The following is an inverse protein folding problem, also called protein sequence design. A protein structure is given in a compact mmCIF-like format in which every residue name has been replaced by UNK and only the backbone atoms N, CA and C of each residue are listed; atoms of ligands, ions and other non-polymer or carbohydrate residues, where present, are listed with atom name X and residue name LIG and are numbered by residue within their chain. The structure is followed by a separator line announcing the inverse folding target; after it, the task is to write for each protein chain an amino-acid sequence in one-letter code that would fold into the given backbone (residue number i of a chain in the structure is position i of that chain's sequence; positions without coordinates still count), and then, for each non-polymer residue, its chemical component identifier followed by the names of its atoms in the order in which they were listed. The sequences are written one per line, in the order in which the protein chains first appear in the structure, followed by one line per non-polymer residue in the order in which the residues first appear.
data_IF_604135664845
#
_entry.id   IF_604135664845
#
_cell.length_a   1.000
_cell.length_b   1.000
_cell.length_c   1.000
_cell.angle_alpha   90.00
_cell.angle_beta   90.00
_cell.angle_gamma   90.00
#
_symmetry.space_group_name_H-M   'P 1'
#
loop_
_entity.id
_entity.type
_entity.pdbx_description
1 polymer ?
#
# COMPACT_ATOMS: atom_id res chain seq x y z
N UNK A 1 6.31 29.95 1.37
CA UNK A 1 5.08 30.16 2.13
C UNK A 1 4.94 29.07 2.27
N UNK A 2 5.12 28.09 3.20
CA UNK A 2 4.56 26.78 3.78
C UNK A 2 3.51 27.01 3.43
N UNK A 3 2.97 25.71 2.37
CA UNK A 3 1.27 25.57 2.44
C UNK A 3 0.76 25.43 3.92
N UNK A 4 1.60 24.95 4.73
CA UNK A 4 1.13 24.55 6.32
C UNK A 4 0.49 25.82 6.90
N UNK A 5 0.70 27.00 6.53
CA UNK A 5 0.82 27.99 7.59
C UNK A 5 -0.89 28.64 6.97
N UNK A 6 -1.25 28.60 5.99
CA UNK A 6 -2.79 28.73 5.84
C UNK A 6 -3.83 28.05 5.47
N UNK A 7 -3.17 26.69 5.88
CA UNK A 7 -4.53 25.45 6.14
C UNK A 7 -5.21 25.86 6.94
N UNK A 8 -6.74 25.18 6.75
CA UNK A 8 -7.91 25.34 7.63
C UNK A 8 -7.83 23.81 8.40
N UNK A 9 -6.97 22.71 7.56
CA UNK A 9 -7.05 21.65 8.25
C UNK A 9 -5.70 21.16 7.65
N UNK A 10 -4.86 20.51 8.53
CA UNK A 10 -3.68 20.06 8.44
C UNK A 10 -3.62 18.58 8.51
N UNK A 11 -3.78 17.56 7.78
CA UNK A 11 -4.12 16.13 8.12
C UNK A 11 -2.83 15.29 7.73
N UNK A 12 -1.86 14.77 8.44
CA UNK A 12 -1.07 13.57 7.94
C UNK A 12 -1.15 12.31 8.41
N UNK A 13 -1.14 11.49 7.48
CA UNK A 13 -1.46 10.26 7.59
C UNK A 13 0.08 9.73 6.80
N UNK A 14 0.93 8.81 7.73
CA UNK A 14 2.37 8.29 7.11
C UNK A 14 2.82 7.39 7.91
N UNK A 15 2.97 5.62 7.66
CA UNK A 15 2.80 4.69 8.23
C UNK A 15 2.28 3.92 8.31
N UNK A 16 1.30 3.51 7.70
CA UNK A 16 0.54 2.38 8.24
C UNK A 16 -0.30 1.52 6.84
N UNK A 17 -0.10 2.08 5.63
CA UNK A 17 -0.82 1.67 5.00
C UNK A 17 0.81 0.79 3.78
N UNK A 18 0.35 -0.24 3.36
CA UNK A 18 1.29 -1.40 2.29
C UNK A 18 1.35 -0.19 1.21
N UNK A 19 2.57 -0.25 0.80
CA UNK A 19 3.19 0.58 -0.44
C UNK A 19 1.99 0.36 -1.56
N UNK A 20 1.69 1.26 -2.78
CA UNK A 20 1.25 1.11 -3.77
C UNK A 20 1.09 0.35 -4.72
N UNK A 21 2.39 -0.04 -4.88
CA UNK A 21 2.71 -1.57 -6.10
C UNK A 21 2.83 -2.86 -5.50
N UNK A 22 2.30 -2.92 -4.00
CA UNK A 22 2.23 -4.31 -3.42
C UNK A 22 0.59 -4.46 -2.89
N UNK A 23 0.05 -3.66 -3.34
CA UNK A 23 -1.69 -3.54 -3.03
C UNK A 23 -2.23 -4.42 -3.89
N UNK A 24 -3.13 -5.90 -2.96
CA UNK A 24 -4.01 -6.22 -3.88
C UNK A 24 -5.28 -5.09 -4.00
N UNK A 25 -6.14 -5.43 -5.46
CA UNK A 25 -7.02 -4.63 -5.61
C UNK A 25 -8.46 -4.67 -4.32
N UNK A 26 -8.58 -5.90 -3.75
CA UNK A 26 -9.41 -6.16 -2.57
C UNK A 26 -8.74 -4.87 -1.36
N UNK A 27 -7.40 -4.59 -1.12
CA UNK A 27 -6.80 -3.82 -0.28
C UNK A 27 -7.21 -2.41 -0.84
N UNK A 28 -7.24 -1.85 -1.90
CA UNK A 28 -7.17 -0.56 -2.88
C UNK A 28 -8.55 -0.15 -2.15
N UNK A 29 -9.84 -1.18 -2.71
CA UNK A 29 -11.29 -0.52 -2.98
C UNK A 29 -11.59 -0.57 -1.04
N UNK A 30 -11.19 -1.73 -0.09
CA UNK A 30 -11.08 -1.62 1.43
C UNK A 30 -10.48 -0.33 2.08
N UNK A 31 -9.43 0.49 1.40
CA UNK A 31 -8.81 1.64 1.62
C UNK A 31 -9.32 2.88 1.65
N UNK A 32 -10.02 2.77 0.48
CA UNK A 32 -10.60 4.35 -0.63
C UNK A 32 -12.40 4.18 0.20
N UNK A 33 -13.02 2.97 0.14
CA UNK A 33 -14.16 3.03 0.78
C UNK A 33 -14.26 2.95 2.42
N UNK A 34 -13.10 3.56 3.13
CA UNK A 34 -13.07 3.78 4.64
C UNK A 34 -12.50 5.25 4.70
N UNK A 35 -12.49 5.94 3.82
CA UNK A 35 -12.08 7.81 3.74
C UNK A 35 -13.11 8.24 3.99
N UNK A 36 -13.62 9.34 4.90
CA UNK A 36 -14.75 10.16 5.49
C UNK A 36 -15.36 10.65 3.97
N UNK A 37 -14.64 10.47 3.35
CA UNK A 37 -14.98 11.33 1.77
C UNK A 37 -15.00 10.39 0.82
N UNK A 38 -15.23 9.04 0.56
CA UNK A 38 -15.44 7.69 -0.18
C UNK A 38 -16.34 7.94 -1.09
N UNK A 39 -15.98 8.05 -2.55
CA UNK A 39 -17.15 7.76 -3.30
C UNK A 39 -16.79 6.64 -3.89
N UNK A 40 -17.35 5.66 -4.30
CA UNK A 40 -17.55 4.30 -4.94
C UNK A 40 -16.68 4.80 -6.25
N UNK A 41 -17.09 6.03 -6.96
CA UNK A 41 -16.37 6.13 -8.49
C UNK A 41 -14.78 5.81 -8.60
N UNK A 42 -14.01 6.83 -6.96
CA UNK A 42 -13.02 7.00 -6.64
C UNK A 42 -12.40 5.41 -6.53
N UNK A 43 -12.99 4.84 -5.76
CA UNK A 43 -12.79 3.30 -5.36
C UNK A 43 -12.12 2.68 -6.88
N UNK A 44 -13.25 2.77 -7.50
CA UNK A 44 -13.32 1.90 -8.97
C UNK A 44 -12.05 2.46 -9.62
N UNK A 45 -11.80 3.54 -10.01
CA UNK A 45 -10.64 4.59 -10.25
C UNK A 45 -9.43 3.83 -10.06
N UNK A 46 -9.36 3.80 -8.39
CA UNK A 46 -8.11 3.57 -7.99
C UNK A 46 -7.45 2.44 -8.03
N UNK A 47 -9.00 0.98 -8.39
CA UNK A 47 -8.62 -0.45 -8.62
C UNK A 47 -7.96 -0.76 -10.07
N UNK A 48 -9.01 0.04 -10.75
CA UNK A 48 -8.54 0.02 -12.37
C UNK A 48 -6.85 0.27 -12.91
N UNK A 49 -6.31 1.30 -12.00
CA UNK A 49 -4.95 1.86 -11.90
C UNK A 49 -3.99 1.30 -11.32
N UNK A 50 -4.59 0.18 -10.48
CA UNK A 50 -3.63 -0.99 -9.79
C UNK A 50 -2.55 -1.72 -10.44
N UNK A 51 -3.51 -2.76 -11.51
CA UNK A 51 -2.88 -3.60 -12.29
C UNK A 51 -1.81 -2.62 -13.23
N UNK A 52 -1.98 -1.69 -13.81
CA UNK A 52 -0.84 -1.65 -14.77
C UNK A 52 0.84 -0.97 -13.53
N UNK A 53 0.03 -0.38 -12.46
CA UNK A 53 1.39 0.14 -11.56
C UNK A 53 2.08 -1.52 -10.71
N UNK A 54 1.22 -2.68 -10.49
CA UNK A 54 1.93 -3.43 -10.67
C UNK A 54 2.86 -4.38 -11.34
N UNK A 55 2.12 -4.32 -12.27
CA UNK A 55 2.92 -4.77 -13.63
C UNK A 55 4.63 -4.11 -13.75
N UNK A 56 4.88 -3.18 -13.47
CA UNK A 56 5.91 -2.55 -13.53
C UNK A 56 6.77 -3.37 -12.55
N UNK A 57 6.99 -4.26 -11.78
CA UNK A 57 7.40 -5.04 -10.57
C UNK A 57 7.46 -6.61 -11.57
N UNK A 58 6.59 -6.78 -12.53
CA UNK A 58 6.62 -8.58 -13.31
C UNK A 58 6.89 -8.16 -14.76
N UNK A 59 7.30 -6.78 -15.17
CA UNK A 59 7.66 -6.95 -16.60
C UNK A 59 8.98 -7.18 -17.46
N UNK A 60 9.23 -7.77 -18.20
CA UNK A 60 10.32 -8.61 -19.21
C UNK A 60 11.76 -7.94 -18.44
N UNK A 61 11.87 -7.08 -18.17
CA UNK A 61 12.93 -6.23 -17.34
C UNK A 61 12.70 -5.49 -15.75
N UNK A 62 12.63 -6.28 -15.26
CA UNK A 62 12.10 -5.63 -14.03
C UNK A 62 12.87 -4.73 -12.86
N UNK A 63 12.86 -3.62 -12.51
CA UNK A 63 13.57 -2.99 -11.89
C UNK A 63 13.50 -3.41 -10.70
N UNK A 64 14.78 -3.63 -9.86
CA UNK A 64 15.34 -3.51 -8.94
C UNK A 64 14.36 -2.64 -7.60
N UNK A 65 13.29 -3.08 -6.78
CA UNK A 65 12.79 -2.46 -6.11
C UNK A 65 13.29 -2.87 -4.41
N UNK A 66 12.84 -1.79 -3.30
CA UNK A 66 12.89 -2.10 -2.10
C UNK A 66 12.21 -1.66 -1.27
N UNK A 67 11.47 -2.28 -0.40
CA UNK A 67 10.34 -1.63 0.17
C UNK A 67 10.47 -1.99 1.74
N UNK A 68 11.06 -0.41 2.71
CA UNK A 68 10.83 -0.88 4.07
C UNK A 68 9.57 -0.47 4.69
N UNK A 69 8.57 -1.13 5.63
CA UNK A 69 7.29 -0.90 6.13
C UNK A 69 7.99 -1.16 7.11
N UNK A 70 7.03 -0.26 8.04
CA UNK A 70 6.13 -0.78 9.46
C UNK A 70 5.20 -1.67 9.62
N UNK A 71 5.89 -2.30 11.05
CA UNK A 71 4.95 -3.55 11.03
C UNK A 71 3.46 -3.32 11.33
N UNK A 72 3.08 -1.86 11.52
CA UNK A 72 1.76 -1.25 11.67
C UNK A 72 1.15 -1.68 9.69
N UNK A 73 1.66 -1.48 9.17
CA UNK A 73 1.36 -2.24 7.31
C UNK A 73 0.49 -3.50 7.53
N UNK A 74 1.37 -4.51 8.50
CA UNK A 74 0.91 -5.71 8.46
C UNK A 74 0.00 -6.37 9.74
N UNK A 75 0.09 -5.68 10.73
CA UNK A 75 -1.32 -5.56 12.09
C UNK A 75 -2.53 -4.93 11.51
N UNK A 76 -2.34 -3.65 10.67
CA UNK A 76 -3.91 -2.79 10.55
C UNK A 76 -4.69 -3.77 9.84
N UNK A 77 -6.12 -3.68 10.18
CA UNK A 77 -7.22 -4.44 9.64
C UNK A 77 -7.77 -3.46 8.47
N UNK A 78 -7.52 -3.38 7.31
CA UNK A 78 -7.94 -3.00 6.35
C UNK A 78 -8.84 -3.63 5.28
N UNK A 79 -10.21 -3.27 5.43
CA UNK A 79 -10.92 -4.43 5.08
C UNK A 79 -11.25 -5.76 5.62
N UNK A 80 -10.92 -5.53 6.55
CA UNK A 80 -11.15 -6.89 7.44
C UNK A 80 -10.34 -8.09 7.43
N UNK A 81 -10.62 -9.24 7.36
CA UNK A 81 -9.36 -10.50 8.03
C UNK A 81 -9.48 -11.17 6.89
N UNK A 82 -9.94 -11.11 5.78
CA UNK A 82 -9.82 -12.09 4.52
C UNK A 82 -8.99 -10.83 3.45
N UNK A 83 -9.94 -9.58 3.60
CA UNK A 83 -8.96 -8.41 2.55
C UNK A 83 -6.98 -8.83 3.14
N UNK A 84 -7.16 -8.70 4.37
CA UNK A 84 -5.78 -8.83 5.11
C UNK A 84 -5.01 -10.14 4.58
N UNK A 85 -5.36 -11.30 4.66
CA UNK A 85 -4.71 -12.47 4.60
C UNK A 85 -4.63 -12.37 2.94
N UNK A 86 -5.62 -11.90 1.68
CA UNK A 86 -4.73 -12.41 0.49
C UNK A 86 -4.14 -11.09 0.23
N UNK A 87 -3.86 -9.97 1.03
CA UNK A 87 -2.97 -8.86 1.23
C UNK A 87 -1.74 -9.35 1.66
N UNK A 88 -1.45 -10.38 2.46
CA UNK A 88 -0.03 -10.84 3.05
C UNK A 88 -0.18 -12.09 2.11
N UNK A 89 -0.41 -12.73 1.37
CA UNK A 89 -0.82 -13.62 0.86
C UNK A 89 -0.11 -13.46 -1.03
N UNK A 90 -0.34 -12.27 -0.97
CA UNK A 90 -0.14 -11.45 -2.78
C UNK A 90 1.53 -11.25 -3.03
N UNK A 91 2.49 -11.68 -2.37
CA UNK A 91 4.02 -11.02 -2.68
C UNK A 91 4.82 -12.71 -3.28
N UNK A 92 4.04 -14.08 -3.14
CA UNK A 92 4.30 -14.97 -3.56
C UNK A 92 5.06 -15.42 -4.56
N UNK A 93 5.12 -14.39 -5.75
CA UNK A 93 5.65 -14.93 -7.03
C UNK A 93 6.85 -14.67 -7.14
N UNK A 94 7.12 -15.84 -7.70
CA UNK A 94 8.71 -16.07 -7.62
C UNK A 94 8.94 -14.88 -8.73
N UNK A 95 9.07 -14.51 -9.70
CA UNK A 95 9.40 -12.78 -10.30
C UNK A 95 9.36 -11.69 -9.35
N UNK A 96 9.02 -11.79 -8.65
CA UNK A 96 8.97 -10.63 -7.32
C UNK A 96 9.88 -10.84 -6.39
N UNK A 97 10.54 -12.09 -5.87
CA UNK A 97 11.30 -12.52 -5.12
C UNK A 97 12.65 -12.00 -5.27
N UNK A 98 13.34 -12.14 -6.94
CA UNK A 98 14.50 -12.07 -7.46
C UNK A 98 14.64 -10.37 -7.47
N UNK A 99 14.03 -9.78 -7.54
CA UNK A 99 14.13 -8.25 -7.77
C UNK A 99 13.36 -7.57 -6.45
N UNK A 100 12.73 -7.62 -5.78
CA UNK A 100 11.90 -7.50 -4.74
C UNK A 100 12.79 -7.28 -3.10
N UNK A 101 13.50 -6.65 -2.48
CA UNK A 101 13.45 -6.93 -1.03
C UNK A 101 12.61 -5.92 -0.11
N UNK A 102 12.22 -6.99 0.64
CA UNK A 102 11.22 -6.26 2.02
C UNK A 102 11.85 -6.66 2.96
N UNK A 103 11.68 -5.39 3.73
CA UNK A 103 12.18 -5.35 4.96
C UNK A 103 10.94 -4.52 6.15
N UNK A 104 10.96 -5.13 6.82
CA UNK A 104 9.85 -4.96 8.14
C UNK A 104 10.68 -4.09 9.59
N UNK A 105 10.28 -2.84 9.84
CA UNK A 105 10.30 -1.84 11.14
C UNK A 105 9.60 -2.24 12.11
N UNK A 106 10.12 -3.40 12.66
CA UNK A 106 9.09 -3.72 14.12
C UNK A 106 9.09 -2.36 14.98
N UNK A 107 7.79 -2.58 15.82
CA UNK A 107 7.60 -1.92 17.07
C UNK A 107 8.36 -1.80 17.68
N UNK A 108 9.73 -2.30 18.23
CA UNK A 108 10.56 -2.27 19.16
C UNK A 108 11.70 -1.98 18.41
N UNK A 109 11.99 -1.41 17.17
CA UNK A 109 13.15 -1.21 16.75
C UNK A 109 13.77 -0.20 17.35
N UNK A 110 14.82 0.59 17.71
CA UNK A 110 15.21 1.79 18.10
C UNK A 110 15.40 2.32 16.65
N UNK A 111 15.11 3.66 16.53
CA UNK A 111 15.55 4.57 15.46
C UNK A 111 16.48 5.49 16.05
#
# INVERSE_FOLDING_TARGET
MDLETDASDIRRVRGEIMPGLLRTEAYIRALETSSPRADDSDADAAVSAGPERQSILTRSIPPSASFVLSESCLRRRIGGPGVMRRQLDHPYDPALEDNIHMQVIPFDAQT
#
